data_IF_925212243138
#
_entry.id   IF_925212243138
#
_cell.length_a   1.000
_cell.length_b   1.000
_cell.length_c   1.000
_cell.angle_alpha   90.00
_cell.angle_beta   90.00
_cell.angle_gamma   90.00
#
_symmetry.space_group_name_H-M   'P 1'
#
loop_
_entity.id
_entity.type
_entity.pdbx_description
1 polymer ?
#
# COMPACT_ATOMS: atom_id res chain seq x y z
N UNK A 1 20.68 18.73 -13.76
CA UNK A 1 19.54 18.30 -14.25
C UNK A 1 19.06 17.47 -14.53
N UNK A 2 19.67 17.14 -15.89
CA UNK A 2 20.13 15.97 -16.96
C UNK A 2 19.88 14.09 -15.82
N UNK A 3 21.13 14.32 -15.26
CA UNK A 3 21.98 13.64 -14.22
C UNK A 3 20.59 12.83 -13.12
N UNK A 4 20.39 13.97 -12.32
CA UNK A 4 18.87 13.84 -11.25
C UNK A 4 17.62 13.30 -11.95
N UNK A 5 17.42 13.43 -13.28
CA UNK A 5 16.56 13.18 -13.59
C UNK A 5 16.89 11.83 -14.27
N UNK A 6 17.66 11.02 -14.67
CA UNK A 6 18.26 9.71 -15.19
C UNK A 6 18.11 8.99 -13.93
N UNK A 7 18.72 9.32 -12.66
CA UNK A 7 18.83 8.70 -11.62
C UNK A 7 17.10 8.45 -10.68
N UNK A 8 16.52 9.35 -11.27
CA UNK A 8 15.20 9.63 -10.08
C UNK A 8 14.41 8.69 -10.88
N UNK A 9 14.42 8.37 -12.36
CA UNK A 9 13.97 7.11 -13.18
C UNK A 9 14.37 6.05 -13.16
N UNK A 10 15.56 5.53 -12.77
CA UNK A 10 16.01 4.78 -12.30
C UNK A 10 15.61 3.79 -11.09
N UNK A 11 15.65 4.97 -10.00
CA UNK A 11 15.60 4.74 -8.64
C UNK A 11 13.83 4.24 -8.62
N UNK A 12 13.18 5.21 -9.02
CA UNK A 12 11.65 4.87 -9.38
C UNK A 12 11.29 3.53 -9.84
N UNK A 13 11.74 3.48 -11.13
CA UNK A 13 11.80 1.68 -11.72
C UNK A 13 11.72 1.08 -10.68
N UNK A 14 13.13 0.88 -9.98
CA UNK A 14 13.68 -0.27 -8.84
C UNK A 14 12.99 0.27 -7.93
N UNK A 15 12.59 0.79 -7.57
CA UNK A 15 11.48 0.57 -6.33
C UNK A 15 9.98 0.14 -6.43
N UNK A 16 9.44 0.75 -7.56
CA UNK A 16 8.38 -0.03 -8.22
C UNK A 16 8.22 -1.34 -8.55
N UNK A 17 9.62 -1.70 -9.09
CA UNK A 17 10.07 -3.02 -9.09
C UNK A 17 9.82 -4.22 -8.19
N UNK A 18 10.13 -3.63 -6.85
CA UNK A 18 10.13 -4.15 -5.62
C UNK A 18 8.84 -4.29 -5.06
N UNK A 19 7.70 -3.33 -5.15
CA UNK A 19 6.34 -3.59 -4.82
C UNK A 19 5.92 -4.62 -5.95
N UNK A 20 5.99 -4.29 -6.96
CA UNK A 20 5.34 -5.19 -7.69
C UNK A 20 5.62 -6.09 -7.87
N UNK A 21 6.81 -6.63 -8.13
CA UNK A 21 7.62 -8.19 -8.12
C UNK A 21 7.77 -8.73 -6.88
N UNK A 22 8.54 -7.72 -5.69
CA UNK A 22 8.60 -8.39 -4.26
C UNK A 22 7.62 -8.15 -3.62
N UNK A 23 6.86 -7.12 -2.93
CA UNK A 23 5.68 -7.29 -1.70
C UNK A 23 4.42 -7.70 -2.61
N UNK A 24 3.90 -7.47 -4.08
CA UNK A 24 2.94 -7.43 -4.25
C UNK A 24 2.66 -9.66 -5.26
N UNK A 25 3.58 -9.93 -6.02
CA UNK A 25 3.16 -10.67 -7.21
C UNK A 25 3.84 -11.79 -6.31
N UNK A 26 5.25 -11.53 -5.49
CA UNK A 26 5.97 -12.41 -5.16
C UNK A 26 5.27 -12.89 -3.32
N UNK A 27 5.53 -11.84 -2.64
CA UNK A 27 5.07 -12.24 -1.52
C UNK A 27 3.41 -12.10 -1.16
N UNK A 28 2.53 -11.59 -1.62
CA UNK A 28 1.02 -11.53 -1.38
C UNK A 28 0.11 -12.33 -2.01
N UNK A 29 0.97 -12.71 -3.15
CA UNK A 29 0.00 -13.62 -4.11
C UNK A 29 0.48 -14.73 -4.54
N UNK A 30 1.99 -14.58 -4.45
CA UNK A 30 2.65 -16.00 -4.73
C UNK A 30 2.62 -16.46 -5.91
N UNK A 31 2.27 -15.32 -6.93
CA UNK A 31 1.59 -15.21 -8.23
C UNK A 31 3.37 -16.43 -8.83
N UNK A 32 4.31 -16.30 -8.43
CA UNK A 32 5.52 -17.14 -8.94
C UNK A 32 6.56 -17.16 -7.92
N UNK A 33 7.30 -18.68 -7.95
CA UNK A 33 8.60 -19.03 -7.57
C UNK A 33 9.50 -18.87 -7.52
N UNK A 34 10.69 -18.64 -6.88
CA UNK A 34 11.77 -18.04 -7.11
C UNK A 34 13.14 -18.27 -6.29
N UNK A 35 14.04 -18.73 -6.19
CA UNK A 35 15.36 -19.10 -5.03
C UNK A 35 14.76 -17.62 -3.97
N UNK A 36 15.30 -17.95 -2.78
CA UNK A 36 15.10 -16.78 -1.70
C UNK A 36 16.17 -15.64 -2.05
N UNK A 37 17.31 -15.94 -2.32
CA UNK A 37 18.09 -14.57 -2.75
C UNK A 37 17.78 -13.85 -3.95
N UNK A 38 16.41 -14.22 -4.85
CA UNK A 38 16.27 -13.98 -5.87
C UNK A 38 14.85 -12.89 -5.86
N UNK A 39 14.43 -13.90 -4.42
CA UNK A 39 12.81 -13.26 -3.59
C UNK A 39 13.12 -11.77 -2.78
N UNK A 40 14.57 -12.03 -2.14
CA UNK A 40 15.24 -11.12 -1.25
C UNK A 40 15.41 -9.64 -1.75
N UNK A 41 16.25 -10.09 -3.31
CA UNK A 41 16.69 -9.32 -4.18
C UNK A 41 15.34 -7.88 -4.52
N UNK A 42 14.62 -8.89 -4.92
CA UNK A 42 13.13 -7.74 -5.46
C UNK A 42 12.14 -7.03 -4.45
N UNK A 43 12.53 -7.87 -2.71
CA UNK A 43 11.72 -7.78 -1.86
C UNK A 43 12.63 -6.26 -1.43
N UNK A 44 13.72 -6.42 -1.52
CA UNK A 44 14.97 -5.09 -0.84
C UNK A 44 14.15 -3.78 -1.40
N UNK A 45 14.18 -3.16 -2.44
CA UNK A 45 13.89 -2.37 -3.10
C UNK A 45 12.33 -1.41 -2.66
N UNK A 46 11.56 -2.80 -2.53
CA UNK A 46 10.14 -2.14 -2.10
C UNK A 46 10.00 -1.50 -0.28
N UNK A 47 10.79 -2.32 0.37
CA UNK A 47 11.44 -2.04 1.36
C UNK A 47 12.17 -0.89 1.66
N UNK A 48 13.15 -0.66 0.89
CA UNK A 48 13.68 1.21 0.90
C UNK A 48 12.32 1.91 -0.35
N UNK A 49 11.34 1.71 -0.41
CA UNK A 49 10.51 2.69 -0.98
C UNK A 49 9.49 3.17 0.13
N UNK A 50 9.75 3.52 1.40
CA UNK A 50 9.06 3.24 2.79
C UNK A 50 7.53 2.61 2.61
N UNK A 51 7.52 1.14 2.38
CA UNK A 51 6.54 0.20 2.31
C UNK A 51 6.66 -0.56 3.43
N UNK A 52 7.03 -0.36 4.63
CA UNK A 52 6.99 -0.67 5.92
C UNK A 52 7.65 -2.48 5.33
N UNK A 53 7.58 -2.73 6.60
CA UNK A 53 8.09 -4.54 6.73
C UNK A 53 7.12 -5.81 5.61
N UNK A 54 8.05 -6.21 5.10
CA UNK A 54 7.19 -7.24 4.20
C UNK A 54 5.85 -8.06 4.65
N UNK A 55 6.23 -8.14 5.81
CA UNK A 55 5.00 -8.90 6.89
C UNK A 55 3.59 -8.23 7.05
N UNK A 56 4.32 -7.10 7.65
CA UNK A 56 3.20 -6.05 7.73
C UNK A 56 1.90 -5.38 6.38
N UNK A 57 2.88 -5.33 4.87
CA UNK A 57 2.42 -5.01 4.24
C UNK A 57 1.99 -6.61 3.25
N UNK A 58 2.10 -7.33 3.22
CA UNK A 58 1.55 -8.60 2.77
C UNK A 58 0.43 -8.83 3.85
N UNK A 59 0.47 -8.76 4.75
CA UNK A 59 -1.05 -9.07 5.73
C UNK A 59 -1.63 -8.52 5.63
N UNK A 60 -1.62 -6.67 5.66
CA UNK A 60 -2.63 -5.73 5.00
C UNK A 60 -3.57 -6.13 3.86
N UNK A 61 -2.64 -6.41 2.71
CA UNK A 61 -2.69 -6.74 1.54
C UNK A 61 -3.44 -7.87 0.88
N UNK A 62 -2.86 -8.89 1.89
CA UNK A 62 -3.99 -10.12 1.69
C UNK A 62 -5.22 -9.76 2.32
N UNK A 63 -5.35 -8.99 3.62
CA UNK A 63 -7.08 -8.74 4.07
C UNK A 63 -7.28 -7.67 3.55
N UNK A 64 -7.27 -7.09 2.45
CA UNK A 64 -7.79 -6.33 1.65
C UNK A 64 -8.07 -6.92 0.45
N UNK A 65 -7.86 -8.22 0.18
CA UNK A 65 -8.02 -9.37 -1.29
C UNK A 65 -9.56 -10.03 -0.11
N UNK A 66 -9.40 -10.54 0.90
CA UNK A 66 -10.43 -11.02 1.35
C UNK A 66 -11.54 -9.85 1.95
N UNK A 67 -11.27 -8.74 2.25
CA UNK A 67 -12.43 -8.24 2.49
C UNK A 67 -13.07 -7.04 1.67
N UNK A 68 -12.22 -6.66 0.61
CA UNK A 68 -12.36 -5.75 -0.43
C UNK A 68 -13.23 -4.88 0.05
N UNK A 69 -13.36 -3.88 -0.43
CA UNK A 69 -15.09 -2.84 -0.38
C UNK A 69 -15.74 -3.33 0.53
N UNK A 70 -15.51 -3.82 1.36
CA UNK A 70 -16.49 -4.17 2.60
C UNK A 70 -15.63 -3.22 3.72
N UNK A 71 -16.71 -3.48 4.67
CA UNK A 71 -16.67 -2.56 6.45
C UNK A 71 -14.82 -3.52 6.58
N UNK A 72 -14.71 -4.77 6.32
CA UNK A 72 -13.30 -4.96 7.17
C UNK A 72 -12.01 -5.05 6.07
N UNK A 73 -12.27 -4.44 5.26
CA UNK A 73 -11.31 -3.82 4.44
C UNK A 73 -10.67 -2.57 5.15
N UNK A 74 -9.23 -2.64 5.40
CA UNK A 74 -8.33 -1.76 6.11
C UNK A 74 -8.17 -0.25 5.08
N UNK A 75 -8.55 -0.46 3.94
CA UNK A 75 -8.28 1.12 3.29
C UNK A 75 -9.56 1.54 2.01
N UNK A 76 -10.23 0.73 2.45
CA UNK A 76 -11.95 0.78 1.54
C UNK A 76 -11.77 2.22 1.17
N UNK A 77 -12.21 2.56 -0.04
CA UNK A 77 -12.49 3.91 -0.16
C UNK A 77 -14.13 4.39 -0.06
N UNK A 78 -14.58 3.28 0.38
CA UNK A 78 -16.66 3.51 1.15
C UNK A 78 -15.83 4.05 2.33
N UNK A 79 -14.76 4.47 2.81
CA UNK A 79 -14.58 5.09 4.04
C UNK A 79 -14.24 7.07 4.04
N UNK A 80 -14.03 6.79 2.21
CA UNK A 80 -13.79 8.41 2.18
C UNK A 80 -12.24 7.57 1.62
N UNK A 81 -12.33 9.10 0.35
CA UNK A 81 -10.68 8.83 -0.22
C UNK A 81 -9.33 9.34 0.24
N UNK A 82 -9.75 10.67 1.30
CA UNK A 82 -8.82 10.74 2.15
C UNK A 82 -8.20 9.32 3.00
N UNK A 83 -9.66 8.83 3.42
CA UNK A 83 -9.22 7.60 4.34
C UNK A 83 -8.17 6.56 3.80
N UNK A 84 -8.98 6.30 2.46
CA UNK A 84 -8.16 4.53 1.78
C UNK A 84 -6.77 5.46 1.06
N UNK A 85 -6.57 6.53 1.08
CA UNK A 85 -5.45 7.36 0.76
C UNK A 85 -4.27 7.17 1.67
N UNK A 86 -4.57 7.78 2.98
CA UNK A 86 -3.63 7.79 4.26
C UNK A 86 -4.53 7.51 5.50
N UNK A 87 -5.27 7.84 5.33
CA UNK A 87 -6.21 8.21 6.98
C UNK A 87 -5.97 6.63 7.61
N UNK A 88 -6.24 5.42 7.18
CA UNK A 88 -5.96 4.22 7.61
C UNK A 88 -4.83 3.80 8.32
N UNK A 89 -3.77 4.53 7.71
CA UNK A 89 -1.95 4.65 7.95
C UNK A 89 -1.78 5.26 9.98
N UNK A 90 -2.97 6.15 9.88
CA UNK A 90 -2.93 6.46 11.40
C UNK A 90 -3.13 5.88 12.98
N UNK A 91 -4.17 5.04 12.33
CA UNK A 91 -3.88 3.91 13.96
C UNK A 91 -2.70 3.19 13.98
N UNK A 92 -1.40 3.11 13.56
CA UNK A 92 -0.06 2.99 13.88
C UNK A 92 -0.36 1.78 14.25
N UNK A 93 -0.72 0.88 13.91
CA UNK A 93 -1.33 -1.02 14.72
C UNK A 93 -2.13 -1.64 13.61
N UNK A 94 -1.52 -2.65 13.71
CA UNK A 94 -2.66 -3.73 12.75
C UNK A 94 -3.98 -3.25 13.19
N UNK A 95 -5.32 -3.30 12.47
CA UNK A 95 -6.44 -3.39 12.58
C UNK A 95 -6.75 -5.09 13.95
N UNK A 96 -7.90 -4.66 14.57
CA UNK A 96 -8.08 -5.85 15.44
C UNK A 96 -8.71 -7.10 14.84
N UNK A 97 -9.21 -7.43 13.57
CA UNK A 97 -9.44 -8.18 13.29
C UNK A 97 -8.33 -8.88 11.99
N UNK A 98 -7.19 -8.38 11.91
CA UNK A 98 -5.85 -8.60 11.15
C UNK A 98 -5.06 -9.16 11.83
N UNK A 99 -4.30 -10.36 11.43
CA UNK A 99 -3.26 -10.99 12.38
C UNK A 99 -2.50 -11.86 11.22
N UNK A 100 -1.29 -11.35 11.35
CA UNK A 100 -0.25 -11.64 10.59
C UNK A 100 -0.10 -13.06 10.77
N UNK A 101 -0.42 -13.89 11.84
CA UNK A 101 0.03 -15.29 11.79
C UNK A 101 -1.03 -15.97 11.13
N UNK A 102 -2.06 -15.75 10.75
CA UNK A 102 -3.29 -15.88 9.88
C UNK A 102 -3.11 -15.47 7.98
N UNK A 103 -2.86 -14.45 7.90
CA UNK A 103 -2.75 -13.50 6.26
C UNK A 103 -1.51 -13.48 6.26
N UNK A 104 -0.22 -13.84 6.92
CA UNK A 104 1.48 -14.03 6.62
C UNK A 104 2.05 -15.33 6.94
N UNK A 105 1.34 -16.26 7.21
CA UNK A 105 1.81 -17.50 8.27
C UNK A 105 3.02 -17.90 7.36
N UNK A 106 3.10 -17.87 5.85
CA UNK A 106 4.50 -18.16 4.87
C UNK A 106 5.83 -16.96 5.14
N UNK A 107 5.28 -16.33 5.68
CA UNK A 107 6.56 -15.17 5.89
C UNK A 107 7.08 -15.41 7.52
N UNK A 108 5.97 -15.29 8.46
CA UNK A 108 6.30 -15.04 9.64
C UNK A 108 7.87 -16.17 10.42
N UNK A 109 8.26 -17.19 9.84
CA UNK A 109 9.17 -17.33 9.87
C UNK A 109 10.73 -17.55 9.58
N UNK A 110 10.09 -16.38 8.03
CA UNK A 110 11.45 -15.85 7.34
C UNK A 110 12.23 -15.35 8.67
N UNK A 111 13.71 -15.23 8.86
CA UNK A 111 14.26 -14.73 9.71
C UNK A 111 14.46 -13.40 9.25
N UNK A 112 14.63 -13.14 8.14
CA UNK A 112 14.76 -11.73 7.71
C UNK A 112 13.64 -11.19 7.84
N UNK A 113 12.43 -11.35 7.68
CA UNK A 113 11.08 -10.80 7.18
C UNK A 113 10.74 -10.43 8.88
N UNK A 114 11.06 -11.61 9.93
CA UNK A 114 10.90 -11.48 10.95
C UNK A 114 11.34 -10.30 11.85
N UNK A 115 12.72 -10.30 11.71
CA UNK A 115 13.75 -9.19 11.89
C UNK A 115 13.09 -7.99 11.51
N UNK A 116 12.42 -7.47 10.40
CA UNK A 116 11.90 -6.14 10.00
C UNK A 116 10.71 -6.19 10.68
N UNK A 117 9.73 -6.91 10.83
CA UNK A 117 8.26 -7.37 12.00
C UNK A 117 8.28 -6.87 13.17
N UNK A 118 9.77 -7.33 13.76
CA UNK A 118 9.90 -6.65 15.26
C UNK A 118 8.69 -7.19 15.96
N UNK A 119 8.15 -8.51 15.95
CA UNK A 119 7.63 -9.49 16.77
C UNK A 119 5.92 -8.49 16.69
N UNK A 120 5.83 -8.14 15.10
CA UNK A 120 4.22 -7.67 15.35
C UNK A 120 4.18 -6.20 16.04
N UNK A 121 5.35 -5.81 16.17
CA UNK A 121 5.09 -4.26 16.65
C UNK A 121 5.41 -3.46 15.92
N UNK A 122 4.11 -2.70 15.50
CA UNK A 122 4.43 -2.01 14.28
C UNK A 122 5.22 -0.70 14.07
N UNK A 123 5.21 0.34 15.63
CA UNK A 123 5.93 0.98 15.56
C UNK A 123 7.46 0.76 15.40
N UNK A 124 7.94 -0.07 16.50
CA UNK A 124 9.02 -0.52 16.28
C UNK A 124 9.68 -1.29 14.66
N UNK A 125 9.00 -2.01 13.79
CA UNK A 125 8.80 -2.39 12.59
C UNK A 125 8.71 -0.80 11.59
N UNK A 126 7.66 -0.21 11.67
CA UNK A 126 7.99 1.25 10.77
C UNK A 126 9.25 2.22 11.51
N UNK A 127 9.48 1.93 12.98
CA UNK A 127 10.95 2.98 13.16
C UNK A 127 12.44 2.54 12.05
N UNK A 128 11.97 1.11 12.25
CA UNK A 128 13.45 0.65 11.34
C UNK A 128 13.04 0.41 10.38
N UNK A 129 11.96 0.61 10.00
CA UNK A 129 12.37 0.63 8.07
C UNK A 129 12.66 2.48 8.10
N UNK A 130 11.58 3.18 8.53
CA UNK A 130 12.99 4.31 8.19
C UNK A 130 13.74 4.79 8.56
N UNK A 131 14.36 4.22 9.41
CA UNK A 131 15.94 4.60 9.78
C UNK A 131 16.45 3.61 8.93
N UNK A 132 16.09 2.37 8.47
CA UNK A 132 17.32 1.61 7.27
C UNK A 132 17.16 2.13 5.83
N UNK A 133 16.04 3.15 5.79
CA UNK A 133 15.34 3.69 4.72
C UNK A 133 16.84 4.94 4.73
N UNK A 134 16.38 5.69 5.62
CA UNK A 134 17.37 7.02 6.01
C UNK A 134 18.85 6.57 5.67
N UNK A 135 19.34 5.79 6.69
CA UNK A 135 20.81 4.86 6.62
C UNK A 135 20.99 4.71 4.91
N UNK A 136 20.37 3.96 4.22
CA UNK A 136 20.47 3.77 3.06
C UNK A 136 20.80 5.17 1.80
N UNK A 137 20.19 5.90 2.29
CA UNK A 137 19.89 7.23 1.67
C UNK A 137 21.61 8.07 2.14
N UNK A 138 21.64 8.09 3.21
CA UNK A 138 23.14 8.59 3.96
C UNK A 138 24.16 8.30 3.12
N UNK A 139 24.20 6.61 2.70
CA UNK A 139 25.35 5.74 2.71
C UNK A 139 25.64 6.19 1.05
N UNK A 140 24.43 6.75 0.37
CA UNK A 140 24.36 7.16 -1.08
C UNK A 140 24.94 8.49 -0.77
N UNK A 141 24.79 9.10 -0.06
CA UNK A 141 25.30 10.65 0.54
C UNK A 141 26.67 10.71 0.60
N UNK A 142 27.09 10.01 1.17
CA UNK A 142 28.64 9.66 1.57
C UNK A 142 29.23 9.39 0.36
N UNK A 143 28.72 8.48 -0.72
CA UNK A 143 29.69 7.46 -1.37
C UNK A 143 29.80 8.32 -3.30
N UNK A 144 28.47 8.94 -3.05
CA UNK A 144 28.21 9.50 -4.82
C UNK A 144 27.53 10.65 -4.56
N UNK A 145 27.12 11.72 -3.30
CA UNK A 145 26.97 12.85 -3.12
C UNK A 145 25.62 13.09 -3.16
N UNK A 146 25.21 14.42 -2.73
CA UNK A 146 23.60 14.90 -3.02
C UNK A 146 22.82 14.85 -3.91
N UNK A 147 23.09 14.50 -5.27
CA UNK A 147 22.19 14.38 -6.35
C UNK A 147 22.02 12.88 -6.31
N UNK A 148 22.28 12.07 -6.51
CA UNK A 148 21.71 10.45 -6.43
C UNK A 148 21.03 10.15 -4.81
N UNK A 149 21.57 10.82 -3.99
CA UNK A 149 21.03 10.66 -2.41
C UNK A 149 19.70 11.10 -2.22
N UNK A 150 19.34 12.51 -3.03
CA UNK A 150 18.11 12.85 -3.41
C UNK A 150 17.03 12.40 -4.27
N UNK A 151 17.67 12.32 -5.60
CA UNK A 151 17.09 11.51 -6.68
C UNK A 151 16.55 10.02 -5.73
N UNK A 152 17.11 9.37 -5.09
CA UNK A 152 16.76 8.01 -4.47
C UNK A 152 15.67 8.48 -3.13
N UNK A 153 15.82 9.34 -2.88
CA UNK A 153 14.80 9.42 -2.06
C UNK A 153 13.21 10.25 -2.59
N UNK A 154 13.59 10.68 -3.10
CA UNK A 154 12.14 11.55 -3.83
C UNK A 154 11.73 10.49 -5.01
N UNK A 155 12.15 9.69 -5.34
CA UNK A 155 11.88 8.50 -6.16
C UNK A 155 11.07 7.26 -4.94
N UNK A 156 11.51 6.89 -3.79
CA UNK A 156 11.34 6.23 -2.77
C UNK A 156 10.04 6.92 -2.85
N UNK A 157 9.52 8.38 -2.02
CA UNK A 157 8.98 8.51 -2.01
C UNK A 157 7.81 8.46 -2.63
N UNK A 158 8.21 8.80 -3.93
CA UNK A 158 7.03 8.93 -5.34
C UNK A 158 6.33 7.53 -5.73
N UNK A 159 7.03 6.74 -5.28
CA UNK A 159 6.49 5.52 -5.58
C UNK A 159 5.90 4.71 -4.41
N UNK A 160 6.28 5.55 -2.84
CA UNK A 160 5.27 5.18 -1.94
C UNK A 160 3.74 5.50 -2.22
N UNK A 161 3.64 6.59 -3.04
CA UNK A 161 2.13 7.25 -3.09
C UNK A 161 1.54 5.80 -3.98
N UNK A 162 2.25 5.31 -4.80
CA UNK A 162 1.46 4.43 -5.78
C UNK A 162 0.69 3.25 -5.31
N UNK A 163 0.81 2.43 -4.49
CA UNK A 163 -0.46 1.51 -3.79
C UNK A 163 -1.33 1.95 -2.70
N UNK A 164 -1.03 3.37 -2.55
CA UNK A 164 -2.24 4.60 -1.76
C UNK A 164 -2.98 4.85 -2.48
N UNK A 165 -2.84 5.59 -3.99
CA UNK A 165 -3.46 6.09 -4.70
C UNK A 165 -4.06 4.80 -5.61
N UNK A 166 -3.60 3.15 -5.70
CA UNK A 166 -4.26 2.19 -5.80
C UNK A 166 -5.66 2.01 -5.45
N UNK A 167 -5.45 2.01 -4.18
CA UNK A 167 -6.49 1.58 -3.33
C UNK A 167 -7.81 2.63 -3.05
N UNK A 168 -7.61 4.08 -3.69
CA UNK A 168 -8.61 4.22 -4.83
C UNK A 168 -8.77 4.68 -5.75
N UNK A 169 -8.15 5.46 -6.69
CA UNK A 169 -8.25 5.67 -8.00
C UNK A 169 -8.83 4.01 -8.68
N UNK A 170 -7.80 3.07 -8.10
CA UNK A 170 -8.52 1.58 -8.67
C UNK A 170 -10.08 0.44 -8.32
N UNK A 171 -10.01 1.83 -7.10
CA UNK A 171 -11.64 1.01 -6.50
C UNK A 171 -12.97 2.17 -6.85
N UNK A 172 -12.71 2.80 -7.48
CA UNK A 172 -13.48 4.21 -7.80
C UNK A 172 -14.31 3.68 -9.14
N UNK A 173 -14.98 3.11 -9.38
CA UNK A 173 -15.55 2.66 -10.92
C UNK A 173 -15.53 4.37 -11.53
N UNK A 174 -15.58 5.51 -11.30
CA UNK A 174 -15.90 6.50 -12.24
C UNK A 174 -14.20 6.59 -12.85
N UNK A 175 -13.24 5.93 -12.58
CA UNK A 175 -12.22 6.64 -12.71
C UNK A 175 -12.00 5.74 -14.11
N UNK A 176 -11.92 4.05 -14.14
CA UNK A 176 -11.50 3.47 -15.02
C UNK A 176 -12.68 2.66 -15.49
N UNK A 177 -12.54 1.33 -16.32
CA UNK A 177 -13.33 0.11 -16.69
C UNK A 177 -13.33 -1.24 -16.29
N UNK A 178 -14.31 -2.30 -16.28
CA UNK A 178 -13.91 -3.15 -15.67
C UNK A 178 -14.04 -4.41 -16.82
N UNK A 179 -13.23 -5.16 -17.02
CA UNK A 179 -12.88 -6.50 -17.85
C UNK A 179 -14.12 -7.69 -17.25
N UNK A 180 -14.08 -7.55 -16.40
CA UNK A 180 -14.65 -8.77 -15.63
C UNK A 180 -15.32 -8.52 -14.76
N UNK A 181 -16.78 -9.23 -14.33
CA UNK A 181 -17.86 -9.42 -13.63
C UNK A 181 -17.01 -9.92 -12.45
N UNK A 182 -17.27 -9.05 -11.04
CA UNK A 182 -16.71 -9.71 -9.72
C UNK A 182 -17.23 -8.35 -8.61
N UNK A 183 -17.00 -8.86 -7.23
CA UNK A 183 -17.84 -8.58 -6.33
C UNK A 183 -17.24 -7.30 -5.43
N UNK A 184 -16.13 -6.85 -6.02
CA UNK A 184 -15.87 -5.84 -5.68
C UNK A 184 -15.71 -4.51 -6.58
N UNK A 185 -15.21 -2.90 -6.38
CA UNK A 185 -15.90 -1.75 -7.11
C UNK A 185 -14.18 -1.58 -7.91
N UNK A 186 -13.22 -2.74 -8.14
CA UNK A 186 -12.44 -2.55 -8.68
C UNK A 186 -12.03 -2.30 -10.15
N UNK A 187 -11.50 -1.68 -10.80
CA UNK A 187 -11.26 -0.68 -12.14
C UNK A 187 -10.01 -0.82 -12.38
N UNK A 188 -9.83 -1.19 -13.82
CA UNK A 188 -8.52 -1.22 -15.35
C UNK A 188 -8.49 0.37 -14.98
N UNK A 189 -7.40 1.32 -14.63
CA UNK A 189 -7.07 2.03 -14.71
C UNK A 189 -5.96 2.11 -16.00
N UNK A 190 -5.61 2.64 -17.15
CA UNK A 190 -4.89 3.00 -17.99
C UNK A 190 -3.56 3.57 -17.42
N UNK A 191 -3.63 4.29 -17.31
CA UNK A 191 -2.33 5.59 -17.24
C UNK A 191 -1.69 5.70 -15.65
N UNK A 192 -2.33 4.69 -14.43
CA UNK A 192 -2.17 4.00 -13.46
C UNK A 192 -1.42 2.83 -13.73
N UNK A 193 -1.75 1.91 -14.72
CA UNK A 193 -1.32 0.74 -15.61
C UNK A 193 0.33 1.17 -15.76
N UNK A 194 0.41 2.49 -16.56
CA UNK A 194 1.60 2.64 -16.85
C UNK A 194 2.69 3.19 -15.79
N UNK A 195 2.07 3.74 -15.03
CA UNK A 195 2.91 4.71 -13.33
C UNK A 195 3.47 3.69 -12.86
N UNK A 196 2.11 2.60 -12.57
CA UNK A 196 2.46 1.64 -11.75
C UNK A 196 3.28 0.21 -12.08
N UNK A 197 3.44 0.65 -13.29
CA UNK A 197 4.55 -0.94 -13.61
C UNK A 197 3.47 -2.24 -14.30
N UNK A 198 2.10 -2.02 -14.44
CA UNK A 198 1.17 -2.99 -14.65
C UNK A 198 -0.06 -3.17 -13.59
N UNK A 199 -0.15 -2.48 -12.26
CA UNK A 199 -0.62 -2.70 -11.32
C UNK A 199 -2.05 -2.16 -11.46
N UNK A 200 -2.09 -1.01 -12.70
CA UNK A 200 -3.36 -0.47 -12.86
C UNK A 200 -4.08 -1.46 -13.79
N UNK A 201 -3.56 -2.34 -14.28
CA UNK A 201 -4.75 -3.42 -14.44
C UNK A 201 -5.56 -3.94 -13.10
N UNK A 202 -6.34 -3.65 -12.22
CA UNK A 202 -6.39 -3.45 -10.94
C UNK A 202 -7.98 -4.59 -10.83
N UNK A 203 -8.76 -4.89 -11.84
CA UNK A 203 -9.98 -5.18 -12.31
C UNK A 203 -9.43 -6.90 -12.59
N UNK A 204 -8.48 -6.78 -13.54
CA UNK A 204 -8.35 -7.99 -14.11
C UNK A 204 -7.33 -8.60 -13.04
N UNK A 205 -6.82 -7.88 -12.07
CA UNK A 205 -6.21 -8.71 -11.01
C UNK A 205 -6.91 -8.91 -9.87
N UNK A 206 -7.97 -8.31 -9.62
CA UNK A 206 -9.13 -9.12 -8.63
C UNK A 206 -9.55 -9.94 -8.95
N UNK A 207 -9.81 -9.89 -10.21
CA UNK A 207 -10.92 -11.17 -11.09
C UNK A 207 -9.97 -12.78 -10.78
N UNK A 208 -8.14 -12.40 -10.80
CA UNK A 208 -7.44 -13.85 -10.48
C UNK A 208 -6.31 -13.19 -9.85
N UNK A 209 -6.45 -13.02 -8.50
CA UNK A 209 -5.30 -12.25 -7.72
C UNK A 209 -3.89 -13.10 -7.80
N UNK A 210 -4.04 -14.42 -7.66
CA UNK A 210 -2.62 -15.26 -7.98
C UNK A 210 -2.26 -15.32 -9.04
N UNK A 211 -2.65 -14.36 -10.09
CA UNK A 211 -2.27 -14.16 -11.02
C UNK A 211 -0.82 -13.66 -11.86
N UNK A 212 0.17 -13.71 -12.50
CA UNK A 212 1.66 -13.17 -12.28
C UNK A 212 1.68 -12.10 -13.64
N UNK A 213 0.35 -12.30 -14.21
CA UNK A 213 -0.28 -11.18 -15.42
C UNK A 213 -1.50 -10.32 -15.06
N UNK A 214 -1.76 -9.48 -15.31
CA UNK A 214 -2.06 -8.60 -14.81
C UNK A 214 -3.02 -7.64 -16.01
N UNK A 215 -2.15 -7.47 -16.98
CA UNK A 215 -2.50 -7.04 -18.37
C UNK A 215 -3.21 -7.96 -19.27
N UNK A 216 -4.32 -7.94 -20.09
CA UNK A 216 -5.15 -9.10 -20.52
C UNK A 216 -5.13 -8.77 -22.07
N UNK A 217 -5.54 -7.30 -22.06
CA UNK A 217 -5.75 -6.94 -23.47
C UNK A 217 -4.26 -6.82 -24.09
N UNK A 218 -4.24 -6.51 -25.50
CA UNK A 218 -2.68 -6.58 -25.98
C UNK A 218 -2.43 -5.38 -25.46
N UNK A 219 -3.14 -3.87 -25.68
CA UNK A 219 -2.28 -2.74 -25.12
C UNK A 219 -2.28 -2.34 -23.69
N UNK A 220 -2.54 -3.26 -22.81
CA UNK A 220 -2.40 -3.47 -21.59
C UNK A 220 -1.01 -3.86 -20.70
N UNK A 221 -0.16 -2.97 -21.20
CA UNK A 221 1.10 -2.99 -20.67
C UNK A 221 1.60 -3.25 -19.33
N UNK A 222 1.98 -4.18 -19.40
CA UNK A 222 2.16 -5.17 -17.69
C UNK A 222 3.82 -4.87 -17.85
N UNK A 223 4.25 -3.86 -17.68
CA UNK A 223 5.92 -3.84 -17.45
C UNK A 223 6.70 -5.22 -16.74
N UNK A 224 5.45 -5.67 -15.40
CA UNK A 224 6.37 -6.64 -14.19
C UNK A 224 6.32 -7.96 -14.43
N UNK A 225 5.01 -8.11 -15.54
CA UNK A 225 4.67 -9.32 -16.16
C UNK A 225 5.92 -10.10 -17.19
N UNK A 226 6.05 -8.90 -18.23
CA UNK A 226 7.46 -9.11 -18.60
C UNK A 226 8.54 -9.20 -18.21
N UNK A 227 9.00 -8.80 -17.35
CA UNK A 227 10.28 -8.78 -16.24
C UNK A 227 10.45 -10.33 -15.78
N UNK A 228 9.16 -10.77 -15.05
CA UNK A 228 9.24 -12.14 -14.97
C UNK A 228 9.30 -13.04 -16.22
N UNK A 229 8.56 -13.13 -17.31
CA UNK A 229 8.83 -13.46 -18.31
C UNK A 229 10.07 -13.66 -18.39
N UNK A 230 11.07 -12.94 -18.54
CA UNK A 230 12.67 -12.50 -19.04
C UNK A 230 13.58 -13.21 -17.59
N UNK A 231 12.91 -12.96 -16.56
CA UNK A 231 13.26 -14.06 -15.05
C UNK A 231 13.12 -15.31 -15.22
N UNK A 232 11.56 -15.57 -16.25
CA UNK A 232 11.78 -17.43 -16.13
C UNK A 232 12.60 -18.40 -17.47
N UNK A 233 12.70 -17.54 -18.39
CA UNK A 233 13.53 -17.44 -19.37
C UNK A 233 14.84 -17.38 -19.11
N UNK A 234 15.33 -16.94 -17.70
CA UNK A 234 16.87 -17.46 -17.32
C UNK A 234 16.89 -18.20 -16.20
N UNK A 235 15.79 -19.30 -16.50
CA UNK A 235 15.73 -20.12 -15.17
C UNK A 235 15.84 -19.46 -13.56
N UNK A 236 15.81 -17.93 -13.29
CA UNK A 236 15.46 -17.31 -11.85
C UNK A 236 14.49 -17.46 -11.36
N UNK A 237 12.96 -17.53 -12.30
CA UNK A 237 11.60 -18.06 -11.76
C UNK A 237 11.39 -19.54 -12.23
N UNK A 238 10.97 -20.35 -10.93
CA UNK A 238 11.06 -21.70 -11.00
C UNK A 238 9.69 -21.98 -11.44
N UNK A 239 8.25 -21.19 -10.83
CA UNK A 239 6.95 -21.28 -11.43
C UNK A 239 6.67 -20.00 -11.50
N UNK A 240 5.60 -20.21 -12.36
CA UNK A 240 4.73 -18.97 -12.77
C UNK A 240 3.31 -19.29 -12.99
N UNK A 241 2.63 -18.81 -12.33
CA UNK A 241 0.89 -18.67 -12.60
C UNK A 241 0.31 -17.64 -13.54
N UNK A 242 -0.14 -17.90 -14.97
CA UNK A 242 -0.64 -17.26 -16.06
C UNK A 242 -2.17 -17.36 -16.13
N UNK A 243 -2.91 -17.10 -15.74
CA UNK A 243 -4.30 -17.57 -16.11
C UNK A 243 -5.21 -16.43 -17.28
N UNK A 244 -5.22 -17.86 -18.11
CA UNK A 244 -6.00 -17.26 -19.14
C UNK A 244 -7.59 -16.44 -19.21
N UNK A 245 -7.30 -15.29 -20.17
CA UNK A 245 -8.39 -14.39 -20.49
C UNK A 245 -9.58 -15.23 -20.45
N UNK A 246 -9.63 -16.48 -21.09
CA UNK A 246 -10.81 -17.58 -20.99
C UNK A 246 -11.15 -17.90 -20.01
N UNK A 247 -10.07 -17.91 -19.21
CA UNK A 247 -10.27 -18.36 -17.69
C UNK A 247 -10.54 -17.62 -16.97
N UNK A 248 -10.48 -16.74 -16.62
CA UNK A 248 -11.02 -15.53 -16.09
C UNK A 248 -12.63 -15.10 -16.50
N UNK A 249 -12.98 -15.44 -17.64
CA UNK A 249 -14.14 -15.57 -18.31
C UNK A 249 -15.32 -16.43 -17.17
N UNK A 250 -14.50 -17.38 -17.49
CA UNK A 250 -15.41 -18.81 -16.87
C UNK A 250 -15.57 -18.47 -15.67
N UNK A 251 -14.56 -17.85 -14.72
CA UNK A 251 -14.64 -17.54 -12.90
C UNK A 251 -15.83 -16.05 -13.19
N UNK A 252 -15.30 -15.25 -13.39
CA UNK A 252 -16.38 -14.13 -13.97
C UNK A 252 -17.99 -14.51 -14.24
N UNK A 253 -18.37 -15.73 -14.96
CA UNK A 253 -19.55 -16.08 -15.34
C UNK A 253 -20.01 -16.69 -14.69
N UNK A 254 -18.87 -17.68 -13.20
CA UNK A 254 -19.64 -17.99 -12.69
C UNK A 254 -19.97 -17.13 -11.08
N UNK A 255 -19.72 -15.73 -11.26
CA UNK A 255 -20.42 -14.94 -10.04
C UNK A 255 -21.62 -15.27 -10.32
N UNK A 256 -22.16 -15.47 -9.36
CA UNK A 256 -23.77 -14.49 -8.99
C UNK A 256 -23.76 -13.52 -8.29
N UNK A 257 -24.25 -12.04 -8.25
CA UNK A 257 -24.39 -11.18 -7.40
C UNK A 257 -25.01 -11.70 -6.37
N UNK A 258 -24.32 -12.25 -4.72
CA UNK A 258 -25.00 -12.11 -3.93
C UNK A 258 -24.70 -10.73 -3.15
N UNK A 259 -25.80 -10.56 -2.74
CA UNK A 259 -25.91 -9.08 -1.78
C UNK A 259 -25.98 -7.48 -1.93
N UNK A 260 -27.51 -7.84 -1.31
CA UNK A 260 -27.86 -6.24 -1.12
C UNK A 260 -26.53 -5.10 -1.00
N UNK A 261 -26.76 -3.86 -1.34
CA UNK A 261 -26.11 -2.90 -1.71
C UNK A 261 -25.55 -2.68 0.32
N UNK A 262 -24.68 -2.76 1.04
CA UNK A 262 -23.90 -2.55 2.12
C UNK A 262 -23.92 -1.12 2.12
N UNK A 263 -24.53 -0.60 2.91
CA UNK A 263 -25.25 0.87 3.18
C UNK A 263 -23.58 1.80 3.92
N UNK A 264 -23.31 2.85 2.96
CA UNK A 264 -22.15 3.42 3.07
C UNK A 264 -22.23 3.68 4.47
N UNK A 265 -20.89 3.29 5.13
CA UNK A 265 -20.66 3.62 6.57
C UNK A 265 -20.91 4.93 7.01
N UNK A 266 -21.15 5.82 7.65
CA UNK A 266 -21.43 7.32 8.31
C UNK A 266 -20.34 6.86 9.42
N UNK A 267 -19.08 6.74 8.51
CA UNK A 267 -17.87 7.45 9.39
C UNK A 267 -17.78 9.00 9.11
N UNK A 268 -17.97 9.83 10.22
CA UNK A 268 -17.89 11.06 10.18
C UNK A 268 -16.95 11.43 8.96
N UNK A 269 -16.61 12.04 7.78
CA UNK A 269 -16.01 12.41 7.26
C UNK A 269 -15.03 13.50 8.28
N UNK A 270 -13.60 12.74 8.90
CA UNK A 270 -12.88 13.69 9.68
C UNK A 270 -12.58 15.26 8.33
N UNK A 271 -13.31 16.16 9.22
CA UNK A 271 -13.80 17.22 8.81
C UNK A 271 -12.64 18.13 7.81
N UNK A 272 -12.30 18.61 7.08
CA UNK A 272 -11.51 19.11 6.13
C UNK A 272 -11.19 20.56 7.15
N UNK A 273 -12.20 21.31 7.80
CA UNK A 273 -11.79 22.55 8.55
C UNK A 273 -10.24 21.82 9.33
N UNK A 274 -10.43 20.53 10.07
CA UNK A 274 -9.20 20.23 11.12
C UNK A 274 -7.65 20.01 10.53
N UNK A 275 -7.58 20.01 8.78
CA UNK A 275 -6.23 19.78 8.56
C UNK A 275 -5.79 20.37 8.16
N UNK A 276 -6.52 21.40 7.78
CA UNK A 276 -6.48 22.69 6.53
C UNK A 276 -5.05 23.69 7.79
N UNK A 277 -5.59 23.83 9.23
CA UNK A 277 -4.34 24.46 10.19
C UNK A 277 -3.51 23.74 10.63
N UNK A 278 -3.26 22.05 10.43
CA UNK A 278 -2.77 21.05 10.80
C UNK A 278 -1.43 21.10 9.52
N UNK A 279 -1.53 21.51 8.27
CA UNK A 279 -0.75 21.53 7.02
C UNK A 279 -0.33 23.16 7.09
N UNK A 280 -0.84 23.68 7.65
CA UNK A 280 -0.44 25.10 7.58
C UNK A 280 0.31 25.84 8.68
N UNK A 281 0.37 24.81 9.50
CA UNK A 281 1.26 24.80 10.88
C UNK A 281 2.39 24.55 10.34
N UNK A 282 2.56 22.93 9.64
CA UNK A 282 4.00 21.95 9.51
C UNK A 282 4.42 23.36 8.24
N UNK A 283 4.18 24.31 7.43
CA UNK A 283 4.17 24.40 5.97
C UNK A 283 5.18 26.15 6.96
N UNK A 284 4.78 26.65 7.82
CA UNK A 284 4.95 27.48 8.86
C UNK A 284 6.20 27.12 9.53
N UNK A 285 6.19 26.17 10.00
CA UNK A 285 7.15 25.45 10.76
C UNK A 285 8.37 25.48 10.44
N UNK A 286 8.34 24.76 8.72
CA UNK A 286 9.55 24.62 7.84
C UNK A 286 10.31 26.21 7.61
N UNK A 287 9.86 27.65 8.03
CA UNK A 287 9.98 28.80 7.78
C UNK A 287 10.72 29.54 8.87
N UNK A 288 10.17 28.96 10.04
CA UNK A 288 10.90 29.40 11.51
C UNK A 288 10.92 28.82 12.83
N UNK A 289 11.77 29.13 13.46
CA UNK A 289 12.28 28.27 14.72
C UNK A 289 12.14 26.82 15.38
N UNK A 290 12.45 26.22 15.27
CA UNK A 290 11.83 24.82 15.91
C UNK A 290 11.14 25.18 16.97
N UNK A 291 11.55 25.80 18.45
CA UNK A 291 10.96 25.51 19.69
C UNK A 291 9.65 25.95 19.51
N UNK A 292 8.72 27.21 18.75
CA UNK A 292 8.09 27.45 18.44
C UNK A 292 7.01 25.90 18.15
N UNK A 293 7.39 25.32 16.97
CA UNK A 293 6.73 24.08 16.85
C UNK A 293 6.41 22.75 17.94
N UNK A 294 7.58 22.83 18.77
CA UNK A 294 7.69 21.67 19.88
C UNK A 294 6.58 22.39 20.60
N UNK A 295 6.48 23.19 20.54
CA UNK A 295 4.90 23.62 21.80
C UNK A 295 4.19 24.00 21.18
N UNK A 296 3.68 24.23 20.17
CA UNK A 296 2.55 24.41 19.70
C UNK A 296 1.65 22.57 19.12
N UNK A 297 2.82 21.61 19.12
CA UNK A 297 2.33 20.27 18.70
C UNK A 297 2.13 19.71 20.17
N UNK A 298 2.79 20.33 21.22
CA UNK A 298 2.53 19.78 22.66
C UNK A 298 0.85 20.12 22.87
N UNK A 299 0.73 21.53 22.69
CA UNK A 299 -0.86 22.07 23.29
C UNK A 299 -1.59 21.20 22.04
N UNK A 300 -1.10 20.84 20.65
CA UNK A 300 -2.16 20.35 20.02
C UNK A 300 -2.59 18.76 20.63
N UNK A 301 -1.71 18.19 21.15
CA UNK A 301 -1.45 17.06 21.57
C UNK A 301 -2.71 17.26 23.09
N UNK A 302 -2.36 18.16 23.64
CA UNK A 302 -2.69 18.25 25.06
C UNK A 302 -4.40 18.43 24.58
N UNK A 303 -4.65 19.25 23.96
CA UNK A 303 -6.19 19.53 23.26
C UNK A 303 -6.81 18.40 22.62
N UNK A 304 -6.38 17.65 22.01
CA UNK A 304 -6.59 16.43 21.14
C UNK A 304 -6.89 15.12 22.48
N UNK A 305 -6.18 14.77 23.62
CA UNK A 305 -6.62 14.36 24.31
C UNK A 305 -7.90 14.76 25.44
N UNK A 306 -7.94 16.09 25.70
CA UNK A 306 -8.83 16.13 26.29
C UNK A 306 -10.40 15.76 25.18
N UNK A 307 -10.22 16.21 24.15
CA UNK A 307 -11.23 15.60 23.03
C UNK A 307 -11.66 14.39 23.07
N UNK A 308 -10.89 13.32 23.30
CA UNK A 308 -10.81 11.70 23.17
C UNK A 308 -11.48 11.42 24.49
N UNK A 309 -11.35 12.06 25.98
CA UNK A 309 -12.10 12.40 27.03
C UNK A 309 -13.39 12.50 26.56
N UNK A 310 -13.94 13.50 26.18
CA UNK A 310 -15.35 14.08 25.44
C UNK A 310 -16.04 13.34 24.84
N UNK A 311 -15.26 12.26 23.84
CA UNK A 311 -15.92 11.51 22.47
C UNK A 311 -15.99 10.42 23.74
N UNK A 312 -15.69 9.90 24.50
CA UNK A 312 -15.75 8.82 25.10
C UNK A 312 -16.67 8.67 26.66
N UNK A 313 -16.69 9.87 26.89
CA UNK A 313 -17.69 10.06 28.08
C UNK A 313 -19.05 10.22 27.02
N UNK A 314 -18.86 10.83 25.89
CA UNK A 314 -20.14 11.05 25.23
C UNK A 314 -20.92 9.60 24.64
N UNK A 315 -19.53 8.95 24.28
CA UNK A 315 -20.21 7.45 24.00
C UNK A 315 -20.89 6.36 24.55
N UNK A 316 -20.31 6.61 26.40
CA UNK A 316 -20.89 5.76 26.84
C UNK A 316 -22.32 6.24 27.16
N UNK A 317 -22.87 7.41 26.87
CA UNK A 317 -24.27 8.45 27.77
C UNK A 317 -24.73 7.74 26.32
N UNK A 318 -24.51 7.61 24.78
CA UNK A 318 -25.41 7.16 23.66
C UNK A 318 -25.99 5.71 24.09
N UNK A 319 -25.10 5.20 24.90
CA UNK A 319 -24.90 3.55 25.25
C UNK A 319 -26.00 3.30 25.97
N UNK A 320 -26.11 4.12 26.99
CA UNK A 320 -27.08 4.08 28.33
C UNK A 320 -28.80 4.53 27.53
N UNK A 321 -28.78 5.35 26.71
CA UNK A 321 -30.02 5.41 26.03
C UNK A 321 -30.49 4.60 25.48
N UNK A 322 -29.86 3.48 24.43
CA UNK A 322 -30.26 2.27 23.96
C UNK A 322 -30.99 0.77 24.49
N UNK A 323 -30.58 0.90 25.77
CA UNK A 323 -31.17 -0.05 27.06
C UNK A 323 -32.11 0.02 28.11
N UNK A 324 -33.37 0.97 26.83
CA UNK A 324 -34.46 1.02 27.66
C UNK A 324 -35.45 0.80 26.70
#
# INVERSE_FOLDING_TARGET
MLEFILLFAAFYVWHACGITLGYHRGLSHRAYSCPKWVEYFWVLPGFLAFEGSPIWWSTMHRAHHHHVDTELDPHSPRYGVAYAHLGWLAKMSYPSHIDPNVQAKDLINDPIYAFLEQGGNWRKAHTLSYALNLLFRVAILAVFGWVPALASLLAGLAVQQIPLMLNVLCHLPKWGYKTYAGYDDSVNVWWVGLLAMGEGWHNNHHAAPGSARSGMAWWELDVSYMILVVMKKLGLVTRMNVVSHERMMEIASKYKPEVAPVAAPVVAPISVPELVPALASVAAAASGKYSDVIESLETAVKNSKDLAVDISAKQKAVAYTISL
#
